data_IF_491474599775
#
_entry.id   IF_491474599775
#
_cell.length_a   1.000
_cell.length_b   1.000
_cell.length_c   1.000
_cell.angle_alpha   90.00
_cell.angle_beta   90.00
_cell.angle_gamma   90.00
#
_symmetry.space_group_name_H-M   'P 1'
#
loop_
_entity.id
_entity.type
_entity.pdbx_description
1 polymer ?
#
# COMPACT_ATOMS: atom_id res chain seq x y z
N UNK A 1 -5.69 -10.51 -7.52
CA UNK A 1 -5.98 -9.21 -6.99
C UNK A 1 -7.44 -9.25 -6.51
N UNK A 2 -7.13 -8.52 -4.77
CA UNK A 2 -9.20 -7.89 -4.67
C UNK A 2 -8.88 -6.69 -5.21
N UNK A 3 -9.70 -6.69 -6.18
CA UNK A 3 -10.17 -4.64 -6.39
C UNK A 3 -10.42 -3.97 -5.26
N UNK A 4 -10.06 -2.87 -4.92
CA UNK A 4 -10.94 -1.83 -3.76
C UNK A 4 -12.07 -1.35 -4.39
N UNK A 5 -12.66 -1.13 -3.31
CA UNK A 5 -14.23 -0.63 -3.61
C UNK A 5 -13.70 0.61 -4.34
N UNK A 6 -12.65 1.37 -4.79
CA UNK A 6 -12.58 2.80 -5.58
C UNK A 6 -12.33 1.88 -6.80
N UNK A 7 -11.30 0.72 -7.38
CA UNK A 7 -11.74 0.59 -8.24
C UNK A 7 -12.67 -0.32 -9.02
N UNK A 8 -13.87 -0.68 -8.22
CA UNK A 8 -14.96 -1.25 -8.32
C UNK A 8 -15.60 -0.34 -8.81
N UNK A 9 -15.95 1.04 -8.33
CA UNK A 9 -16.99 2.14 -8.32
C UNK A 9 -16.14 3.15 -9.83
N UNK A 10 -14.62 2.53 -9.75
CA UNK A 10 -14.00 3.62 -11.08
C UNK A 10 -13.79 4.97 -10.60
N UNK A 11 -13.51 4.75 -9.28
CA UNK A 11 -13.16 6.66 -8.93
C UNK A 11 -11.99 6.54 -8.03
N UNK A 12 -11.38 7.97 -8.14
CA UNK A 12 -9.97 8.27 -7.63
C UNK A 12 -10.36 7.99 -5.57
N UNK A 13 -9.59 8.01 -4.80
CA UNK A 13 -9.22 8.05 -3.59
C UNK A 13 -9.78 8.78 -2.49
N UNK A 14 -9.69 10.13 -3.72
CA UNK A 14 -9.92 11.27 -2.95
C UNK A 14 -10.94 12.15 -3.72
N UNK A 15 -12.26 10.71 -3.92
CA UNK A 15 -13.44 11.36 -4.63
C UNK A 15 -14.57 12.03 -4.02
N UNK A 16 -14.97 13.22 -3.62
CA UNK A 16 -16.04 13.21 -2.65
C UNK A 16 -17.45 12.53 -3.21
N UNK A 17 -18.33 12.31 -1.94
CA UNK A 17 -19.41 11.56 -1.97
C UNK A 17 -20.50 11.90 -2.91
N UNK A 18 -20.68 13.26 -3.61
CA UNK A 18 -21.26 13.24 -4.69
C UNK A 18 -20.92 12.40 -5.79
N UNK A 19 -19.27 12.21 -6.13
CA UNK A 19 -18.75 11.71 -7.46
C UNK A 19 -19.02 10.17 -7.23
N UNK A 20 -18.28 9.74 -5.83
CA UNK A 20 -18.93 7.80 -5.50
C UNK A 20 -20.60 7.69 -6.27
N UNK A 21 -21.28 8.93 -5.48
CA UNK A 21 -23.10 8.83 -5.67
C UNK A 21 -23.21 8.31 -7.47
N UNK A 22 -22.39 9.36 -8.12
CA UNK A 22 -22.54 9.71 -9.22
C UNK A 22 -22.08 8.39 -10.84
N UNK A 23 -21.25 7.97 -9.71
CA UNK A 23 -20.14 6.70 -10.20
C UNK A 23 -21.32 5.35 -9.84
N UNK A 24 -22.01 5.23 -8.51
CA UNK A 24 -22.87 4.45 -8.35
C UNK A 24 -24.02 4.25 -9.27
N UNK A 25 -24.45 5.07 -9.33
CA UNK A 25 -25.77 5.02 -10.50
C UNK A 25 -25.78 5.28 -11.79
N UNK A 26 -24.20 5.15 -12.41
CA UNK A 26 -24.26 4.93 -13.82
C UNK A 26 -23.50 3.56 -13.81
N UNK A 27 -23.29 3.24 -13.18
CA UNK A 27 -22.72 1.53 -13.38
C UNK A 27 -24.16 0.88 -12.97
N UNK A 28 -24.78 0.89 -12.20
CA UNK A 28 -26.23 0.04 -11.86
C UNK A 28 -26.92 0.08 -12.62
N UNK A 29 -26.73 1.12 -13.66
CA UNK A 29 -27.56 1.39 -14.73
C UNK A 29 -27.06 0.67 -15.72
N UNK A 30 -25.97 0.56 -15.91
CA UNK A 30 -25.20 0.14 -17.18
C UNK A 30 -25.26 -1.58 -16.69
N UNK A 31 -25.40 -2.14 -15.31
CA UNK A 31 -25.49 -3.60 -15.26
C UNK A 31 -26.64 -4.37 -15.26
N UNK A 32 -27.73 -3.34 -15.70
CA UNK A 32 -29.35 -3.65 -15.33
C UNK A 32 -29.57 -4.39 -16.71
N UNK A 33 -30.10 -5.53 -16.17
CA UNK A 33 -30.31 -6.47 -16.92
C UNK A 33 -31.35 -6.10 -18.43
N UNK A 34 -32.38 -5.12 -18.55
CA UNK A 34 -32.60 -4.89 -19.65
C UNK A 34 -31.47 -3.92 -20.82
N UNK A 35 -30.65 -3.70 -20.90
CA UNK A 35 -29.39 -3.00 -20.97
C UNK A 35 -29.15 -4.57 -21.70
N UNK A 36 -28.22 -5.55 -20.89
CA UNK A 36 -27.77 -6.72 -20.87
C UNK A 36 -28.43 -7.13 -22.59
N UNK A 37 -30.09 -7.18 -22.74
CA UNK A 37 -30.46 -8.10 -23.48
C UNK A 37 -30.46 -7.37 -25.07
N UNK A 38 -30.09 -6.39 -25.03
CA UNK A 38 -30.03 -5.10 -26.48
C UNK A 38 -28.09 -5.81 -26.50
N UNK A 39 -27.91 -6.78 -27.08
CA UNK A 39 -26.54 -6.90 -27.69
C UNK A 39 -25.43 -6.13 -28.36
N UNK A 40 -24.74 -5.18 -27.54
CA UNK A 40 -23.81 -4.68 -28.07
C UNK A 40 -22.57 -4.06 -26.98
N UNK A 41 -21.58 -4.81 -27.52
CA UNK A 41 -20.06 -4.76 -27.04
C UNK A 41 -19.92 -4.11 -25.71
N UNK A 42 -19.01 -4.49 -24.69
CA UNK A 42 -17.97 -4.18 -23.96
C UNK A 42 -18.99 -3.17 -22.84
N UNK A 43 -18.69 -3.54 -21.55
CA UNK A 43 -18.15 -3.51 -20.64
C UNK A 43 -17.58 -5.11 -19.59
N UNK A 44 -16.98 -5.59 -19.60
CA UNK A 44 -16.38 -6.69 -19.29
C UNK A 44 -15.51 -6.31 -17.73
N UNK A 45 -16.77 -5.81 -16.94
CA UNK A 45 -16.11 -5.28 -15.74
C UNK A 45 -16.42 -6.39 -14.98
N UNK A 46 -15.52 -7.89 -14.24
CA UNK A 46 -16.09 -8.99 -13.64
C UNK A 46 -16.35 -8.11 -12.26
N UNK A 47 -17.63 -7.40 -11.94
CA UNK A 47 -17.98 -7.03 -10.64
C UNK A 47 -19.41 -7.18 -10.52
N UNK A 48 -19.51 -7.98 -9.78
CA UNK A 48 -20.92 -8.33 -9.35
C UNK A 48 -21.57 -6.96 -8.78
N UNK A 49 -23.20 -6.94 -9.25
CA UNK A 49 -23.83 -5.68 -8.56
C UNK A 49 -23.91 -5.95 -6.48
N UNK A 50 -23.87 -7.16 -6.60
CA UNK A 50 -23.44 -7.52 -4.77
C UNK A 50 -22.41 -6.55 -4.75
N UNK A 51 -21.22 -6.44 -4.81
CA UNK A 51 -19.65 -6.02 -5.03
C UNK A 51 -19.86 -4.02 -5.39
N UNK A 52 -20.89 -3.87 -6.36
CA UNK A 52 -20.87 -2.43 -6.35
C UNK A 52 -21.61 -1.93 -5.13
N UNK A 53 -23.15 -2.57 -4.71
CA UNK A 53 -23.52 -2.43 -3.66
C UNK A 53 -23.01 -2.14 -2.34
N UNK A 54 -21.54 -2.91 -2.01
CA UNK A 54 -21.33 -3.44 -0.94
C UNK A 54 -19.72 -2.21 -0.73
N UNK A 55 -19.03 -1.83 -2.08
CA UNK A 55 -18.43 -0.68 -2.42
C UNK A 55 -19.00 0.69 -2.34
N UNK A 56 -20.11 0.76 -2.57
CA UNK A 56 -20.96 2.23 -2.24
C UNK A 56 -21.53 2.24 -0.82
N UNK A 57 -21.95 1.32 0.14
CA UNK A 57 -22.27 1.23 1.21
C UNK A 57 -20.98 1.82 2.21
N UNK A 58 -20.24 1.65 1.68
CA UNK A 58 -18.88 1.73 2.75
C UNK A 58 -18.08 2.78 2.34
N UNK A 59 -18.32 3.34 1.25
CA UNK A 59 -17.31 4.44 0.46
C UNK A 59 -18.26 6.06 0.64
N UNK A 60 -19.85 5.45 1.10
CA UNK A 60 -20.57 6.67 1.19
C UNK A 60 -20.70 7.28 2.71
N UNK A 61 -20.50 6.24 3.55
CA UNK A 61 -20.19 6.49 4.96
C UNK A 61 -19.03 6.79 5.38
N UNK A 62 -18.64 8.10 5.99
CA UNK A 62 -17.60 8.80 6.45
C UNK A 62 -16.80 7.56 7.37
N UNK A 63 -17.81 7.10 8.35
CA UNK A 63 -16.79 6.44 9.08
C UNK A 63 -16.27 5.25 8.86
N UNK A 64 -17.25 4.47 7.91
CA UNK A 64 -17.06 3.38 7.28
C UNK A 64 -15.57 3.89 6.21
N UNK A 65 -15.63 4.97 5.55
CA UNK A 65 -14.74 4.79 4.29
C UNK A 65 -13.71 5.20 5.23
N UNK A 66 -13.46 5.61 6.41
CA UNK A 66 -12.17 5.66 7.02
C UNK A 66 -11.90 4.51 8.13
N UNK A 67 -12.62 4.00 8.22
CA UNK A 67 -11.85 2.10 8.59
C UNK A 67 -12.02 1.96 8.06
N UNK A 68 -12.37 1.10 6.39
CA UNK A 68 -11.67 0.96 5.55
C UNK A 68 -10.63 1.09 4.76
N UNK A 69 -10.26 2.69 4.92
CA UNK A 69 -8.97 3.23 4.58
C UNK A 69 -7.77 2.99 5.42
N UNK A 70 -8.40 2.87 6.30
CA UNK A 70 -7.20 1.95 8.00
C UNK A 70 -7.02 0.67 7.80
N UNK A 71 -7.99 0.13 7.30
CA UNK A 71 -7.39 -1.60 6.89
C UNK A 71 -6.89 -1.79 5.62
N UNK A 72 -7.31 -0.63 4.67
CA UNK A 72 -6.45 -0.94 3.49
C UNK A 72 -5.06 0.08 3.71
N UNK A 73 -5.25 0.52 4.67
CA UNK A 73 -3.30 0.76 4.56
C UNK A 73 -2.96 0.22 5.56
N UNK A 74 -3.15 -0.33 6.34
CA UNK A 74 -2.67 -1.77 7.30
C UNK A 74 -2.32 -2.76 6.42
N UNK A 75 -3.46 -3.01 5.35
CA UNK A 75 -3.04 -4.49 4.08
C UNK A 75 -1.98 -3.95 3.29
N UNK A 76 -1.36 -2.46 2.77
CA UNK A 76 -0.58 -2.39 2.03
C UNK A 76 0.93 -2.43 2.81
N UNK A 77 0.58 -1.83 4.15
CA UNK A 77 1.84 -2.08 5.48
C UNK A 77 2.28 -3.72 5.49
N UNK A 78 1.43 -4.65 5.40
CA UNK A 78 1.65 -6.33 5.71
C UNK A 78 1.90 -6.91 4.11
N UNK A 79 1.36 -6.26 2.86
CA UNK A 79 1.78 -6.67 1.51
C UNK A 79 3.01 -6.28 0.94
N UNK A 80 3.36 -5.32 1.40
CA UNK A 80 5.26 -4.85 0.78
C UNK A 80 4.63 -3.68 -0.46
N UNK A 81 3.56 -3.17 -0.53
CA UNK A 81 3.50 -2.43 -1.73
C UNK A 81 3.53 -0.98 -1.34
N UNK A 82 4.78 -0.54 -1.17
CA UNK A 82 5.20 1.10 -1.16
C UNK A 82 5.29 0.97 -2.81
N UNK A 83 4.89 1.34 -3.48
CA UNK A 83 4.83 2.36 -5.41
C UNK A 83 5.49 3.35 -4.90
N UNK A 84 6.71 3.16 -4.80
CA UNK A 84 8.07 4.28 -5.24
C UNK A 84 8.51 3.99 -6.73
N UNK A 85 7.61 3.48 -7.35
CA UNK A 85 8.16 3.66 -8.62
C UNK A 85 9.63 2.06 -9.15
N UNK A 86 10.16 1.33 -8.36
CA UNK A 86 11.73 1.04 -8.32
C UNK A 86 11.10 -0.48 -7.78
N UNK A 87 9.93 -1.06 -7.67
CA UNK A 87 9.46 -2.34 -6.67
C UNK A 87 10.01 -2.71 -5.07
N UNK A 88 10.43 -2.05 -4.88
CA UNK A 88 11.85 -2.22 -3.27
C UNK A 88 10.56 -1.87 -2.48
N UNK A 89 10.41 -2.45 -1.37
CA UNK A 89 9.90 -2.03 -0.12
C UNK A 89 10.48 -1.56 0.33
N UNK A 90 9.35 -0.08 1.06
CA UNK A 90 9.82 0.96 1.97
C UNK A 90 9.61 0.53 2.95
N UNK A 91 10.62 0.41 4.02
CA UNK A 91 10.43 0.62 5.59
C UNK A 91 10.97 1.61 6.12
N UNK A 92 10.46 2.21 7.83
CA UNK A 92 11.50 3.08 8.27
C UNK A 92 12.53 2.80 9.03
N UNK A 93 13.48 3.28 9.97
CA UNK A 93 14.65 2.62 10.60
C UNK A 93 13.97 2.71 11.57
N UNK A 94 12.94 3.22 12.36
CA UNK A 94 12.02 3.57 13.55
C UNK A 94 11.46 1.55 13.30
N UNK A 95 11.03 0.74 12.06
CA UNK A 95 10.60 0.01 12.52
C UNK A 95 11.96 -1.49 12.57
N UNK A 96 13.20 -0.92 12.81
CA UNK A 96 13.88 -1.43 12.91
C UNK A 96 14.40 -1.74 14.77
N UNK A 97 14.12 -3.48 15.41
CA UNK A 97 15.10 -3.00 17.09
C UNK A 97 16.58 -3.22 17.04
N UNK A 98 16.92 -1.95 17.86
CA UNK A 98 18.57 -1.99 17.96
C UNK A 98 19.25 -2.73 18.81
N UNK A 99 20.08 -4.20 18.58
CA UNK A 99 20.48 -4.86 19.35
C UNK A 99 21.54 -4.03 19.87
N UNK A 100 21.88 -4.29 21.09
CA UNK A 100 22.61 -3.24 21.70
C UNK A 100 24.42 -4.26 21.73
N UNK A 101 24.23 -5.46 21.85
CA UNK A 101 25.10 -6.16 22.29
C UNK A 101 25.85 -6.36 20.53
N UNK A 102 25.12 -6.36 19.59
CA UNK A 102 26.00 -5.99 18.03
C UNK A 102 26.06 -4.37 17.41
N UNK A 103 25.65 -3.73 18.19
CA UNK A 103 25.28 -2.13 17.60
C UNK A 103 24.87 -2.15 16.49
N UNK A 104 23.37 -2.63 16.03
CA UNK A 104 22.82 -2.99 15.08
C UNK A 104 21.90 -3.02 14.95
N UNK A 105 20.66 -2.47 13.58
CA UNK A 105 19.73 -2.23 14.21
C UNK A 105 19.32 -3.43 13.57
N UNK A 106 18.67 -4.53 13.60
CA UNK A 106 17.89 -5.98 13.26
C UNK A 106 16.44 -5.90 12.37
N UNK A 107 16.18 -6.44 11.76
CA UNK A 107 14.83 -6.88 11.67
C UNK A 107 14.75 -7.90 10.81
N UNK A 108 13.90 -8.64 11.32
CA UNK A 108 13.15 -10.22 10.75
C UNK A 108 12.48 -9.60 9.07
N UNK A 109 13.03 -10.70 8.14
CA UNK A 109 12.69 -10.66 7.04
C UNK A 109 11.33 -11.13 6.63
N UNK A 110 9.81 -10.25 6.59
CA UNK A 110 9.15 -10.29 5.79
C UNK A 110 8.66 -11.56 5.26
N UNK A 111 9.50 -12.08 4.13
CA UNK A 111 9.53 -13.03 2.89
C UNK A 111 10.22 -14.43 3.64
N UNK A 112 11.34 -14.39 4.56
CA UNK A 112 11.69 -15.54 4.46
C UNK A 112 11.74 -15.93 6.35
N UNK A 113 11.20 -15.26 7.07
CA UNK A 113 11.10 -15.15 8.63
C UNK A 113 12.41 -14.99 9.29
N UNK A 114 13.71 -14.78 8.46
CA UNK A 114 14.84 -15.04 9.07
C UNK A 114 15.13 -14.02 10.18
N UNK A 115 15.40 -14.28 11.36
CA UNK A 115 15.15 -13.55 12.36
C UNK A 115 16.53 -12.21 12.05
N UNK A 116 17.72 -12.62 11.95
CA UNK A 116 18.68 -11.46 11.55
C UNK A 116 18.75 -11.38 9.86
N UNK A 117 17.38 -11.13 9.47
CA UNK A 117 17.09 -10.76 7.91
C UNK A 117 17.96 -9.63 7.45
N UNK A 118 17.08 -8.40 8.08
CA UNK A 118 18.46 -7.74 7.51
C UNK A 118 18.76 -6.70 8.60
N UNK A 119 20.02 -6.04 8.99
CA UNK A 119 21.28 -5.74 9.39
C UNK A 119 22.02 -4.30 9.08
N UNK A 120 21.36 -3.49 9.76
CA UNK A 120 22.16 -2.09 9.50
C UNK A 120 23.16 -1.64 10.45
N UNK A 121 24.07 -1.24 10.63
CA UNK A 121 25.32 -0.37 11.45
C UNK A 121 24.98 1.42 11.11
N UNK A 122 25.30 2.10 12.28
CA UNK A 122 25.47 3.37 12.58
C UNK A 122 25.97 4.29 10.92
N UNK A 123 27.10 3.12 11.15
CA UNK A 123 28.45 3.19 10.19
C UNK A 123 28.44 3.19 8.56
N UNK A 124 27.10 2.61 8.13
CA UNK A 124 26.80 1.89 7.26
C UNK A 124 25.92 2.87 6.52
N UNK A 125 25.00 3.23 7.60
CA UNK A 125 23.94 4.34 7.31
C UNK A 125 24.45 5.23 7.05
N UNK A 126 25.84 6.17 7.74
CA UNK A 126 26.17 7.35 7.35
C UNK A 126 27.10 7.71 6.31
N UNK A 127 27.95 5.93 5.91
CA UNK A 127 28.37 5.83 4.70
C UNK A 127 27.83 5.70 3.60
N UNK A 128 27.05 5.22 3.45
CA UNK A 128 26.05 4.25 2.01
C UNK A 128 24.51 4.98 2.29
N UNK A 129 24.15 6.22 3.30
CA UNK A 129 23.02 6.85 3.18
C UNK A 129 23.07 7.78 1.51
N UNK A 130 21.74 7.87 0.88
CA UNK A 130 21.36 8.51 0.22
C UNK A 130 20.64 9.83 0.53
N UNK A 131 21.45 11.06 1.03
CA UNK A 131 20.00 12.12 0.77
C UNK A 131 19.26 12.24 -0.30
N UNK A 132 17.67 11.91 0.14
CA UNK A 132 16.56 12.48 -0.60
C UNK A 132 16.15 13.80 -0.30
N UNK A 133 16.51 14.49 0.48
CA UNK A 133 15.46 15.99 0.89
C UNK A 133 16.39 16.27 2.31
N UNK A 134 16.17 17.34 2.72
CA UNK A 134 17.04 17.60 3.67
C UNK A 134 16.81 17.28 4.93
N UNK A 135 17.87 16.67 5.38
CA UNK A 135 17.81 15.37 6.88
C UNK A 135 17.16 13.86 6.70
N UNK A 136 16.63 13.90 5.57
CA UNK A 136 16.10 12.80 5.20
C UNK A 136 17.36 11.82 4.22
N UNK A 137 17.07 10.25 4.86
CA UNK A 137 18.26 9.82 3.95
C UNK A 137 17.48 9.02 3.35
N UNK A 138 18.05 8.16 2.35
CA UNK A 138 17.76 6.37 2.38
C UNK A 138 18.91 5.25 2.30
N UNK A 139 18.55 4.24 2.42
CA UNK A 139 19.46 3.47 1.99
C UNK A 139 18.85 2.14 1.72
N UNK A 140 19.48 1.50 0.55
CA UNK A 140 19.15 -0.28 -0.25
C UNK A 140 19.99 -1.60 0.35
N UNK A 141 19.28 -2.05 1.43
CA UNK A 141 19.66 -3.31 1.99
C UNK A 141 19.26 -4.32 1.23
N UNK A 142 20.04 -6.06 1.35
CA UNK A 142 19.37 -7.04 0.65
C UNK A 142 19.66 -7.97 2.20
N UNK A 143 18.23 -8.66 1.84
CA UNK A 143 18.19 -9.90 3.12
C UNK A 143 19.10 -11.10 3.09
N UNK A 144 20.07 -11.18 4.49
CA UNK A 144 20.87 -12.34 4.28
C UNK A 144 20.62 -13.75 4.08
N UNK A 145 19.34 -13.61 3.67
CA UNK A 145 18.82 -15.66 3.89
C UNK A 145 18.02 -15.72 2.83
N UNK A 146 17.88 -14.47 1.87
CA UNK A 146 16.98 -14.57 0.10
C UNK A 146 17.32 -13.36 -0.31
N UNK A 147 16.37 -13.40 -1.58
CA UNK A 147 16.80 -12.34 -2.25
C UNK A 147 15.47 -11.38 -2.19
N UNK A 148 15.66 -10.82 -1.19
CA UNK A 148 14.61 -9.59 -0.43
C UNK A 148 15.18 -8.85 -0.51
N UNK A 149 15.21 -7.44 -1.11
CA UNK A 149 15.65 -5.95 -0.82
C UNK A 149 14.82 -4.91 -0.59
N UNK A 150 15.25 -4.10 0.12
CA UNK A 150 14.31 -2.84 0.83
C UNK A 150 15.06 -1.66 0.91
N UNK A 151 14.11 -0.75 0.73
CA UNK A 151 14.83 0.54 0.98
C UNK A 151 14.83 1.24 2.15
N UNK A 152 15.29 1.58 3.08
CA UNK A 152 15.21 2.02 4.67
C UNK A 152 15.24 3.46 4.03
N UNK A 153 14.55 4.04 4.78
CA UNK A 153 14.73 5.63 5.21
C UNK A 153 14.74 6.03 7.16
N UNK A 154 15.09 7.01 6.94
CA UNK A 154 15.81 7.53 8.15
C UNK A 154 16.02 8.73 8.13
N UNK A 155 15.59 9.71 9.33
CA UNK A 155 15.83 10.95 9.95
C UNK A 155 17.53 11.76 10.44
N UNK A 156 18.33 11.96 10.47
CA UNK A 156 19.39 12.39 11.21
C UNK A 156 18.84 13.69 12.39
N UNK A 157 18.94 13.68 13.10
CA UNK A 157 18.58 14.92 14.37
C UNK A 157 20.32 15.15 14.88
N UNK A 158 20.55 16.18 14.72
CA UNK A 158 21.67 16.32 15.42
C UNK A 158 21.32 17.39 16.66
N UNK A 159 21.99 16.74 17.68
CA UNK A 159 21.57 17.75 18.85
C UNK A 159 22.72 18.56 19.16
#
# INVERSE_FOLDING_TARGET
MKSSYYEILGVEHDAPVETIKKAYRNLLLALHPDKQLLGSGHVTRNVSVDQLQEAYKVLADSELRQEYDEKLEASYKLQGFHNAGDGLDDYSLDDFEYNEEKCKFVMKCPRCQSIDGFMLDEKTLDENGMETSKDVFQIIIQCSSCSLWLKVNYRVVYD
#
